data_IF_265810449718
#
_entry.id   IF_265810449718
#
_cell.length_a   1.000
_cell.length_b   1.000
_cell.length_c   1.000
_cell.angle_alpha   90.00
_cell.angle_beta   90.00
_cell.angle_gamma   90.00
#
_symmetry.space_group_name_H-M   'P 1'
#
loop_
_entity.id
_entity.type
_entity.pdbx_description
1 polymer ?
#
# COMPACT_ATOMS: atom_id res chain seq x y z
N UNK A 1 14.87 -9.11 -0.21
CA UNK A 1 13.79 -9.01 1.00
C UNK A 1 13.60 -9.75 1.87
N UNK A 2 12.94 -10.77 1.85
CA UNK A 2 13.52 -12.03 2.60
C UNK A 2 14.40 -12.17 3.60
N UNK A 3 15.65 -12.02 2.48
CA UNK A 3 16.71 -11.87 3.59
C UNK A 3 17.14 -10.85 4.77
N UNK A 4 16.30 -9.97 4.21
CA UNK A 4 16.40 -8.65 5.43
C UNK A 4 15.64 -9.41 6.85
N UNK A 5 14.34 -9.80 6.61
CA UNK A 5 13.50 -10.46 7.58
C UNK A 5 14.22 -11.24 8.09
N UNK A 6 14.96 -12.85 7.66
CA UNK A 6 15.61 -13.81 8.30
C UNK A 6 16.73 -12.88 8.97
N UNK A 7 17.82 -11.83 8.62
CA UNK A 7 18.60 -10.99 9.16
C UNK A 7 18.43 -10.05 10.79
N UNK A 8 17.17 -9.56 10.65
CA UNK A 8 16.56 -8.79 11.36
C UNK A 8 15.42 -9.77 12.80
N UNK A 9 15.28 -10.97 12.35
CA UNK A 9 14.58 -11.98 13.22
C UNK A 9 15.58 -13.03 13.74
N UNK A 10 16.71 -12.85 13.29
CA UNK A 10 17.82 -13.92 14.22
C UNK A 10 18.73 -12.45 14.68
N UNK A 11 18.36 -11.51 14.66
CA UNK A 11 18.88 -10.05 15.82
C UNK A 11 18.48 -9.92 16.82
N UNK A 12 16.72 -10.47 16.66
CA UNK A 12 15.75 -9.90 17.97
C UNK A 12 15.42 -11.15 19.08
N UNK A 13 16.02 -12.57 18.06
CA UNK A 13 16.14 -13.62 18.65
C UNK A 13 16.96 -13.81 19.55
N UNK A 14 18.33 -14.33 18.69
CA UNK A 14 19.53 -14.21 19.66
C UNK A 14 20.75 -12.71 20.29
N UNK A 15 20.15 -11.80 20.18
CA UNK A 15 20.50 -11.11 20.68
C UNK A 15 19.86 -10.15 21.54
N UNK A 16 18.68 -9.45 21.14
CA UNK A 16 17.88 -8.77 21.89
C UNK A 16 17.29 -9.44 22.69
N UNK A 17 16.53 -10.70 23.16
CA UNK A 17 15.64 -11.58 23.80
C UNK A 17 16.84 -11.97 24.89
N UNK A 18 17.99 -12.54 24.45
CA UNK A 18 18.63 -13.05 25.53
C UNK A 18 19.45 -11.61 27.10
N UNK A 19 19.79 -10.65 25.91
CA UNK A 19 19.83 -9.66 26.43
C UNK A 19 18.46 -9.01 27.61
N UNK A 20 17.62 -9.11 26.89
CA UNK A 20 16.14 -8.59 28.07
C UNK A 20 15.94 -9.60 29.21
N UNK A 21 16.03 -11.21 28.59
CA UNK A 21 16.03 -12.20 30.02
C UNK A 21 17.30 -11.53 31.23
N UNK A 22 18.45 -11.33 30.80
CA UNK A 22 19.64 -10.92 31.62
C UNK A 22 19.86 -9.48 32.44
N UNK A 23 18.74 -8.62 31.70
CA UNK A 23 18.80 -7.13 32.30
C UNK A 23 17.61 -6.80 32.47
N UNK A 24 16.17 -7.60 32.33
CA UNK A 24 14.87 -7.48 32.13
C UNK A 24 14.72 -8.08 34.01
N UNK A 25 15.42 -8.70 34.63
CA UNK A 25 14.75 -9.19 36.09
C UNK A 25 15.62 -9.34 36.68
N UNK A 26 16.28 -10.98 36.60
CA UNK A 26 17.26 -11.55 37.70
C UNK A 26 18.70 -10.85 38.38
N UNK A 27 19.37 -10.43 37.22
CA UNK A 27 20.97 -10.13 37.19
C UNK A 27 20.60 -9.05 38.03
N UNK A 28 19.55 -7.81 37.39
CA UNK A 28 19.75 -6.58 37.95
C UNK A 28 19.30 -6.40 39.33
N UNK A 29 18.03 -7.59 39.59
CA UNK A 29 17.59 -6.84 40.53
C UNK A 29 18.58 -8.10 41.36
N UNK A 30 19.13 -9.04 41.26
CA UNK A 30 20.31 -9.42 41.83
C UNK A 30 21.48 -8.85 42.29
N UNK A 31 21.60 -8.19 41.56
CA UNK A 31 23.06 -6.82 41.41
C UNK A 31 22.58 -6.12 42.49
N UNK A 32 21.38 -5.29 42.27
CA UNK A 32 20.77 -4.46 43.04
C UNK A 32 20.58 -4.31 44.59
N UNK A 33 19.96 -5.66 44.93
CA UNK A 33 20.20 -6.83 46.31
C UNK A 33 21.40 -6.59 46.94
N UNK A 34 22.52 -7.30 46.06
CA UNK A 34 23.91 -7.26 46.76
C UNK A 34 24.43 -5.50 46.58
N UNK A 35 24.34 -4.75 46.09
CA UNK A 35 24.43 -3.67 46.07
C UNK A 35 24.37 -2.94 47.42
N UNK A 36 22.47 -2.87 47.58
CA UNK A 36 22.14 -2.54 49.20
C UNK A 36 22.83 -3.35 50.43
N UNK A 37 23.11 -4.88 50.26
CA UNK A 37 23.49 -5.35 50.99
C UNK A 37 24.89 -4.67 51.13
N UNK A 38 25.98 -4.14 50.76
CA UNK A 38 27.18 -3.65 50.60
C UNK A 38 26.82 -2.20 50.96
N UNK A 39 26.20 -1.35 50.53
CA UNK A 39 25.81 0.02 51.27
C UNK A 39 25.25 -0.29 53.08
N UNK A 40 24.30 -1.32 53.40
CA UNK A 40 23.94 -1.67 54.80
C UNK A 40 25.06 -1.96 55.43
N UNK A 41 26.58 -2.41 55.24
CA UNK A 41 27.49 -3.01 56.09
C UNK A 41 28.80 -1.71 55.70
N UNK A 42 28.19 -1.16 55.22
CA UNK A 42 29.21 0.51 55.01
C UNK A 42 28.71 1.52 56.21
N UNK A 43 27.50 1.47 56.44
CA UNK A 43 26.44 2.05 57.42
C UNK A 43 26.65 1.54 58.73
N UNK A 44 26.84 0.30 58.91
CA UNK A 44 26.81 -0.26 60.20
C UNK A 44 28.55 0.08 60.60
N UNK A 45 29.40 -0.11 59.48
CA UNK A 45 31.02 0.45 59.75
C UNK A 45 31.21 1.45 60.54
N UNK A 46 29.96 2.83 59.25
CA UNK A 46 30.32 4.17 59.77
C UNK A 46 29.65 4.59 61.08
N UNK A 47 28.43 3.68 61.57
CA UNK A 47 28.09 4.45 62.78
C UNK A 47 29.23 3.88 63.82
N UNK A 48 29.85 2.59 64.08
CA UNK A 48 30.83 3.03 64.85
C UNK A 48 31.94 3.67 65.20
N UNK A 49 32.09 4.17 63.95
CA UNK A 49 33.20 5.10 63.60
C UNK A 49 32.73 6.50 64.09
N UNK A 50 31.59 6.71 63.55
CA UNK A 50 30.64 8.00 64.28
C UNK A 50 30.71 8.18 65.75
N UNK A 51 29.99 7.18 66.32
CA UNK A 51 30.56 7.01 67.95
C UNK A 51 30.79 7.60 68.56
N UNK A 52 32.70 6.80 68.45
CA UNK A 52 33.71 6.35 68.92
C UNK A 52 34.95 7.35 68.52
N UNK A 53 34.82 7.80 67.39
CA UNK A 53 35.75 8.46 66.80
C UNK A 53 35.97 9.91 66.88
N UNK A 54 37.47 10.68 66.99
CA UNK A 54 37.51 12.21 67.21
C UNK A 54 36.74 12.50 66.08
N UNK A 55 36.78 14.35 66.30
CA UNK A 55 36.13 15.23 65.44
C UNK A 55 36.76 14.42 63.96
N UNK A 56 38.09 14.61 63.53
CA UNK A 56 38.43 14.69 62.34
C UNK A 56 38.02 13.33 61.68
N UNK A 57 37.90 12.10 62.43
CA UNK A 57 37.12 10.68 62.31
C UNK A 57 35.74 11.00 61.26
N UNK A 58 35.23 11.39 62.26
CA UNK A 58 34.19 11.74 61.83
C UNK A 58 33.95 12.39 60.90
N UNK A 59 34.46 13.91 60.32
CA UNK A 59 34.22 14.16 59.63
C UNK A 59 34.90 13.72 58.13
N UNK A 60 35.69 12.63 58.00
CA UNK A 60 36.10 12.26 57.05
C UNK A 60 35.30 10.68 56.90
N UNK A 61 34.56 10.20 57.83
CA UNK A 61 33.59 9.27 57.81
C UNK A 61 32.39 10.24 57.40
N UNK A 62 31.88 11.33 57.15
CA UNK A 62 30.74 11.85 56.62
C UNK A 62 30.86 12.14 55.22
N UNK A 63 32.33 12.56 55.09
CA UNK A 63 32.71 12.92 53.84
C UNK A 63 32.72 11.16 52.56
N UNK A 64 33.07 10.47 53.62
CA UNK A 64 33.13 9.26 52.91
C UNK A 64 31.56 8.71 52.64
N UNK A 65 30.97 8.80 53.21
CA UNK A 65 29.48 8.27 53.38
C UNK A 65 28.77 8.87 52.13
N UNK A 66 28.95 10.24 51.85
CA UNK A 66 28.13 11.18 51.30
C UNK A 66 28.63 10.74 50.19
N UNK A 67 29.75 10.43 49.86
CA UNK A 67 30.41 10.26 48.26
C UNK A 67 30.14 8.44 47.86
N UNK A 68 29.77 6.97 48.17
CA UNK A 68 29.28 6.47 48.82
C UNK A 68 27.58 6.23 48.03
N UNK A 69 27.26 6.91 49.07
CA UNK A 69 25.66 7.23 48.54
C UNK A 69 25.35 7.88 47.17
N UNK A 70 26.11 8.83 47.13
CA UNK A 70 26.21 9.86 45.89
C UNK A 70 26.46 8.98 44.54
N UNK A 71 27.19 8.19 44.80
CA UNK A 71 27.76 7.10 43.66
C UNK A 71 27.30 5.84 43.25
N UNK A 72 26.16 5.63 44.25
CA UNK A 72 25.28 4.23 44.80
C UNK A 72 23.75 4.80 43.77
N UNK A 73 23.70 5.95 44.38
CA UNK A 73 22.35 6.77 43.61
C UNK A 73 22.73 6.78 42.12
N UNK A 74 23.56 7.35 41.77
CA UNK A 74 24.17 7.23 40.20
C UNK A 74 24.15 6.00 39.57
N UNK A 75 24.40 5.08 40.02
CA UNK A 75 24.52 3.49 39.61
C UNK A 75 23.42 3.42 39.39
N UNK A 76 22.34 3.52 40.28
CA UNK A 76 20.69 3.22 39.83
C UNK A 76 19.76 3.86 39.05
N UNK A 77 20.10 5.19 39.12
CA UNK A 77 19.87 5.77 38.41
C UNK A 77 20.47 5.18 36.82
N UNK A 78 21.80 5.24 36.50
CA UNK A 78 22.24 5.04 35.43
C UNK A 78 21.39 3.19 34.59
N UNK A 79 21.67 2.21 36.05
CA UNK A 79 20.86 1.09 35.87
C UNK A 79 19.57 0.98 35.32
N UNK A 80 18.65 2.01 35.97
CA UNK A 80 17.05 2.18 35.12
C UNK A 80 17.04 2.98 33.97
N UNK A 81 18.21 3.75 34.03
CA UNK A 81 18.09 4.24 32.19
C UNK A 81 18.39 3.36 31.02
N UNK A 82 19.52 2.58 31.10
CA UNK A 82 20.10 1.17 31.08
C UNK A 82 18.36 0.17 30.65
N UNK A 83 17.59 -0.20 31.39
CA UNK A 83 17.19 -1.24 31.55
C UNK A 83 16.12 -0.17 30.73
N UNK A 84 15.00 0.88 30.80
CA UNK A 84 14.47 1.29 29.75
C UNK A 84 14.63 2.01 28.36
N UNK A 85 16.03 1.89 28.41
CA UNK A 85 15.87 1.82 26.61
C UNK A 85 16.33 0.72 26.12
N UNK A 86 16.79 -0.70 26.87
CA UNK A 86 16.65 -1.64 25.91
C UNK A 86 15.46 -2.36 26.16
N UNK A 87 14.11 -2.18 26.92
CA UNK A 87 13.20 -2.62 26.91
C UNK A 87 12.39 -1.96 25.38
N UNK A 88 12.59 -0.36 25.66
CA UNK A 88 11.81 0.45 24.47
C UNK A 88 12.72 -0.38 22.99
N UNK A 89 13.70 -0.17 22.68
CA UNK A 89 14.39 -1.10 21.58
C UNK A 89 13.51 -2.24 21.34
N UNK A 90 13.38 -3.27 22.52
CA UNK A 90 12.95 -4.34 22.01
C UNK A 90 11.43 -4.46 22.05
N UNK A 91 10.02 -3.48 22.60
CA UNK A 91 9.42 -3.82 21.96
C UNK A 91 8.94 -3.03 20.72
N UNK A 92 9.68 -1.77 20.71
CA UNK A 92 9.70 -1.32 19.49
C UNK A 92 10.00 -1.66 17.92
N UNK A 93 11.59 -2.40 18.40
CA UNK A 93 11.75 -3.31 17.38
C UNK A 93 10.94 -4.62 16.88
N UNK A 94 10.31 -5.08 18.05
CA UNK A 94 9.24 -6.23 17.75
C UNK A 94 8.40 -5.96 16.68
N UNK A 95 7.87 -4.93 17.48
CA UNK A 95 6.46 -4.32 16.81
C UNK A 95 6.29 -3.86 15.30
N UNK A 96 7.86 -3.18 15.19
CA UNK A 96 8.31 -3.15 13.51
C UNK A 96 8.33 -4.03 12.69
N UNK A 97 9.20 -5.38 13.31
CA UNK A 97 9.19 -6.32 12.46
C UNK A 97 7.89 -6.90 12.29
N UNK A 98 7.09 -7.11 12.70
CA UNK A 98 5.70 -7.70 12.88
C UNK A 98 5.20 -6.90 11.72
N UNK A 99 5.21 -5.76 11.84
CA UNK A 99 4.40 -4.39 10.77
C UNK A 99 4.92 -4.74 9.08
N UNK A 100 6.32 -4.65 9.34
CA UNK A 100 7.17 -5.04 8.23
C UNK A 100 6.68 -6.07 7.62
N UNK A 101 6.49 -7.36 8.45
CA UNK A 101 6.38 -8.74 7.92
C UNK A 101 5.15 -8.55 6.95
N UNK A 102 4.27 -8.07 7.78
CA UNK A 102 2.48 -7.62 7.36
C UNK A 102 2.42 -7.06 6.04
N UNK A 103 3.64 -5.91 5.91
CA UNK A 103 3.57 -4.88 4.84
C UNK A 103 4.60 -5.70 3.71
N UNK A 104 5.49 -6.45 3.79
CA UNK A 104 6.25 -7.33 2.79
C UNK A 104 5.76 -8.36 2.40
N UNK A 105 4.69 -9.01 2.81
CA UNK A 105 3.75 -9.92 2.00
C UNK A 105 2.87 -9.09 1.47
N UNK A 106 2.06 -8.29 2.11
CA UNK A 106 0.98 -7.54 0.90
C UNK A 106 1.90 -7.19 0.01
N UNK A 107 3.03 -6.60 -0.26
CA UNK A 107 3.44 -5.61 -1.26
C UNK A 107 4.26 -7.33 -2.24
N UNK A 108 4.05 -8.02 -1.74
CA UNK A 108 4.33 -9.80 -2.88
C UNK A 108 2.89 -9.82 -3.52
N UNK A 109 2.23 -9.64 -2.38
CA UNK A 109 0.97 -10.35 -3.16
C UNK A 109 0.39 -8.91 -4.29
N UNK A 110 1.04 -8.18 -4.11
CA UNK A 110 0.21 -6.72 -5.46
C UNK A 110 1.29 -6.54 -6.58
N UNK A 111 2.52 -7.12 -5.90
CA UNK A 111 3.64 -7.38 -7.12
C UNK A 111 3.07 -8.46 -7.68
N UNK A 112 2.48 -9.67 -7.68
CA UNK A 112 2.12 -10.93 -8.19
C UNK A 112 0.82 -10.91 -9.13
N UNK A 113 -0.02 -10.00 -8.39
CA UNK A 113 -1.57 -9.38 -9.19
C UNK A 113 -1.26 -8.83 -10.38
N UNK A 114 -0.28 -7.91 -10.11
CA UNK A 114 0.28 -6.75 -11.37
C UNK A 114 1.17 -7.62 -12.22
N UNK A 115 2.04 -8.42 -12.30
CA UNK A 115 2.81 -9.79 -12.96
C UNK A 115 2.61 -9.74 -13.92
N UNK A 116 1.49 -10.38 -14.81
CA UNK A 116 0.88 -10.40 -15.80
C UNK A 116 0.11 -9.26 -16.29
N UNK A 117 0.73 -9.64 -17.80
CA UNK A 117 -0.26 -8.49 -18.39
C UNK A 117 -1.86 -8.27 -18.78
N UNK A 118 -2.23 -7.12 -18.81
CA UNK A 118 -3.75 -6.78 -18.77
C UNK A 118 -4.05 -7.88 -20.24
N UNK A 119 -4.92 -8.25 -19.38
CA UNK A 119 -6.03 -9.67 -20.17
C UNK A 119 -7.03 -8.87 -20.97
N UNK A 120 -6.82 -8.99 -22.21
CA UNK A 120 -7.78 -8.58 -23.28
C UNK A 120 -9.11 -9.21 -23.61
N UNK A 121 -10.27 -8.12 -23.30
CA UNK A 121 -11.61 -8.64 -23.37
C UNK A 121 -12.58 -8.78 -24.54
N UNK A 122 -13.31 -8.79 -25.31
CA UNK A 122 -13.92 -9.26 -26.01
C UNK A 122 -15.39 -8.00 -26.37
N UNK A 123 -15.88 -8.29 -25.07
CA UNK A 123 -17.06 -7.14 -24.85
C UNK A 123 -16.93 -5.56 -23.95
N UNK A 124 -17.87 -4.60 -24.25
CA UNK A 124 -17.48 -3.58 -23.23
C UNK A 124 -17.40 -3.84 -21.47
N UNK A 125 -18.61 -4.68 -21.26
CA UNK A 125 -18.89 -5.12 -19.76
C UNK A 125 -17.46 -4.78 -19.09
N UNK A 126 -16.76 -6.68 -19.80
CA UNK A 126 -15.82 -7.24 -19.51
C UNK A 126 -14.85 -6.10 -19.20
N UNK A 127 -14.58 -5.45 -20.29
CA UNK A 127 -13.40 -3.95 -20.22
C UNK A 127 -14.36 -2.77 -18.78
N UNK A 128 -15.15 -2.93 -18.71
CA UNK A 128 -15.71 -1.91 -17.93
C UNK A 128 -15.01 -2.61 -16.81
N UNK A 129 -15.31 -3.69 -16.29
CA UNK A 129 -15.85 -4.53 -14.78
C UNK A 129 -13.99 -4.35 -15.25
N UNK A 130 -13.25 -4.68 -15.38
CA UNK A 130 -11.62 -5.08 -15.27
C UNK A 130 -11.38 -3.00 -14.62
N UNK A 131 -12.08 -1.93 -15.52
CA UNK A 131 -11.43 -0.96 -14.95
C UNK A 131 -12.21 -0.78 -13.19
N UNK A 132 -13.01 -1.30 -13.05
CA UNK A 132 -14.00 -1.02 -11.93
C UNK A 132 -13.02 -1.72 -10.65
N UNK A 133 -12.54 -3.21 -10.92
CA UNK A 133 -11.76 -4.15 -10.09
C UNK A 133 -10.11 -3.82 -9.89
N UNK A 134 -9.51 -3.21 -10.96
CA UNK A 134 -8.64 -2.19 -11.00
C UNK A 134 -8.41 -1.03 -10.26
N UNK A 135 -9.78 -0.11 -10.12
CA UNK A 135 -9.49 0.96 -9.53
C UNK A 135 -9.99 0.88 -7.78
N UNK A 136 -10.18 -0.38 -7.56
CA UNK A 136 -10.31 -0.83 -6.27
C UNK A 136 -8.85 -1.62 -5.69
N UNK A 137 -8.38 -2.01 -6.53
CA UNK A 137 -6.74 -2.42 -6.13
C UNK A 137 -6.10 -1.40 -6.00
N UNK A 138 -6.02 -0.33 -6.79
CA UNK A 138 -5.71 0.92 -6.47
C UNK A 138 -5.48 1.61 -5.54
N UNK A 139 -6.78 2.14 -5.02
CA UNK A 139 -7.39 2.35 -3.41
C UNK A 139 -7.02 1.64 -2.40
N UNK A 140 -6.44 0.54 -2.62
CA UNK A 140 -6.17 -0.27 -1.59
C UNK A 140 -4.67 -0.71 -1.29
N UNK A 141 -4.02 -0.01 -2.35
CA UNK A 141 -2.50 0.54 -2.43
C UNK A 141 -2.36 1.80 -2.01
N UNK A 142 -3.23 2.96 -2.00
CA UNK A 142 -3.15 4.00 -1.85
C UNK A 142 -3.31 4.16 0.19
N UNK A 143 -4.23 3.55 0.61
CA UNK A 143 -4.54 3.15 1.79
C UNK A 143 -3.10 2.74 2.89
N UNK A 144 -1.89 1.90 1.88
CA UNK A 144 -0.85 1.67 2.60
C UNK A 144 -0.15 2.80 2.70
N UNK A 145 -0.11 3.73 2.07
CA UNK A 145 0.75 5.08 2.02
C UNK A 145 0.76 5.28 3.79
N UNK A 146 0.36 5.52 4.79
CA UNK A 146 -0.02 5.58 6.03
C UNK A 146 0.69 4.61 6.47
N UNK A 147 0.61 3.37 6.54
CA UNK A 147 1.55 2.22 6.97
C UNK A 147 2.67 2.28 6.97
N UNK A 148 3.09 2.94 5.25
CA UNK A 148 4.60 2.72 5.01
C UNK A 148 5.50 3.95 5.85
N UNK A 149 4.66 5.19 5.97
CA UNK A 149 4.88 6.10 6.31
C UNK A 149 5.46 5.93 8.03
N UNK A 150 4.89 5.54 8.29
CA UNK A 150 4.59 5.02 9.96
C UNK A 150 5.99 3.93 10.34
N UNK A 151 6.13 2.98 9.45
CA UNK A 151 7.25 1.71 8.85
C UNK A 151 8.59 2.48 9.21
N UNK A 152 8.61 3.42 7.91
CA UNK A 152 9.50 4.77 7.84
C UNK A 152 10.17 5.27 8.77
N UNK A 153 9.24 5.76 9.72
CA UNK A 153 9.78 6.89 11.33
C UNK A 153 9.96 6.11 12.07
N UNK A 154 9.36 4.36 12.43
CA UNK A 154 9.63 4.05 13.27
C UNK A 154 11.21 3.02 13.20
N UNK A 155 11.61 3.04 11.74
CA UNK A 155 13.10 2.52 11.27
C UNK A 155 13.86 3.53 11.45
N UNK A 156 13.60 4.55 11.34
CA UNK A 156 14.52 6.39 11.46
C UNK A 156 14.69 6.18 12.99
N UNK A 157 13.85 5.80 13.43
CA UNK A 157 13.76 6.44 15.24
C UNK A 157 15.00 5.00 15.69
N UNK A 158 14.30 3.80 15.24
CA UNK A 158 15.22 2.99 15.27
C UNK A 158 16.91 3.07 15.46
N UNK A 159 16.93 3.36 14.01
CA UNK A 159 18.49 3.51 13.91
C UNK A 159 18.96 4.58 14.18
N UNK A 160 18.25 5.86 14.69
CA UNK A 160 18.64 6.69 15.71
C UNK A 160 19.09 6.19 16.76
N UNK A 161 18.90 5.17 17.35
CA UNK A 161 19.23 4.82 18.53
C UNK A 161 20.61 3.44 18.60
N UNK A 162 20.05 2.67 17.32
CA UNK A 162 21.17 1.41 17.64
C UNK A 162 22.01 1.64 16.39
N UNK A 163 21.49 2.32 15.69
CA UNK A 163 22.58 2.31 14.18
C UNK A 163 22.78 1.33 13.76
N UNK A 164 21.54 0.39 13.43
CA UNK A 164 21.66 -0.88 12.60
C UNK A 164 21.51 -0.94 11.18
N UNK A 165 22.27 -1.46 10.05
CA UNK A 165 21.95 -1.18 9.36
C UNK A 165 21.17 -1.91 7.94
N UNK A 166 20.10 -2.87 9.42
CA UNK A 166 18.64 -3.22 8.50
C UNK A 166 18.11 -2.24 8.41
N UNK A 167 17.83 -1.11 9.57
CA UNK A 167 16.94 -0.27 9.55
C UNK A 167 17.49 1.23 8.93
N UNK A 168 19.12 1.01 8.23
CA UNK A 168 19.16 2.35 7.82
C UNK A 168 18.25 3.24 6.93
N UNK A 169 18.71 4.63 6.71
CA UNK A 169 18.20 5.30 5.43
C UNK A 169 18.36 4.68 4.06
N UNK A 170 19.19 3.79 3.54
CA UNK A 170 19.09 2.78 2.40
C UNK A 170 17.97 1.85 2.43
N UNK A 171 18.10 0.99 3.59
CA UNK A 171 16.75 0.39 3.52
C UNK A 171 15.53 0.38 3.79
N UNK A 172 15.19 2.34 4.18
CA UNK A 172 14.27 2.98 4.47
C UNK A 172 13.99 3.25 2.75
N UNK A 173 15.00 3.80 1.68
CA UNK A 173 14.37 4.15 0.68
C UNK A 173 13.50 3.06 -0.77
N UNK A 174 14.28 1.73 -0.26
CA UNK A 174 14.57 0.45 -0.56
C UNK A 174 13.47 0.05 -0.90
N UNK A 175 12.57 -0.15 0.35
CA UNK A 175 11.02 0.24 1.17
C UNK A 175 9.88 1.18 0.28
N UNK A 176 10.37 2.30 0.22
CA UNK A 176 9.51 3.02 -0.22
C UNK A 176 9.52 3.09 -2.16
N UNK A 177 10.72 2.80 -2.68
CA UNK A 177 10.79 2.49 -3.97
C UNK A 177 10.43 1.48 -4.35
N UNK A 178 10.27 0.09 -3.57
CA UNK A 178 9.43 -1.01 -3.79
C UNK A 178 7.83 -0.59 -3.95
N UNK A 179 7.28 0.15 -2.75
CA UNK A 179 5.77 0.70 -2.83
C UNK A 179 5.80 1.29 -4.18
N UNK A 180 6.28 2.41 -4.28
CA UNK A 180 6.60 3.37 -5.58
C UNK A 180 6.22 2.38 -6.53
N UNK A 181 6.90 1.42 -6.95
CA UNK A 181 6.75 0.96 -7.91
C UNK A 181 5.68 0.18 -8.49
N UNK A 182 5.01 -0.58 -7.23
CA UNK A 182 3.58 -0.96 -7.35
C UNK A 182 2.45 0.19 -7.37
N UNK A 183 2.85 1.12 -6.69
CA UNK A 183 1.68 2.34 -7.27
C UNK A 183 1.51 2.87 -8.68
N UNK A 184 2.28 3.16 -9.00
CA UNK A 184 2.83 3.58 -10.42
C UNK A 184 2.30 2.88 -11.61
N UNK A 185 2.68 1.18 -11.31
CA UNK A 185 2.42 0.32 -12.28
C UNK A 185 0.69 -0.18 -12.00
N UNK A 186 0.08 -0.09 -10.86
CA UNK A 186 -1.56 0.43 -10.62
C UNK A 186 -1.99 1.27 -11.62
N UNK A 187 -1.48 2.55 -11.52
CA UNK A 187 -2.12 3.70 -12.06
C UNK A 187 -2.06 3.70 -13.83
N UNK A 188 -0.45 3.49 -14.25
CA UNK A 188 -0.42 2.77 -15.47
C UNK A 188 -1.75 1.71 -15.60
N UNK A 189 -1.71 0.38 -15.27
CA UNK A 189 -2.72 -0.31 -15.98
C UNK A 189 -3.99 0.08 -15.75
N UNK A 190 -4.21 1.13 -15.22
CA UNK A 190 -5.86 1.68 -14.64
C UNK A 190 -5.87 2.71 -15.78
N UNK A 191 -4.88 3.51 -16.03
CA UNK A 191 -4.87 4.28 -17.53
C UNK A 191 -5.15 3.44 -18.92
N UNK A 192 -4.64 2.39 -18.91
CA UNK A 192 -4.36 1.73 -20.17
C UNK A 192 -6.09 0.55 -20.41
N UNK A 193 -6.84 0.44 -19.24
CA UNK A 193 -7.47 -0.42 -18.83
C UNK A 193 -9.02 0.92 -19.35
N UNK A 194 -8.84 1.80 -18.86
CA UNK A 194 -10.12 2.99 -19.03
C UNK A 194 -9.94 3.59 -20.81
N UNK A 195 -8.69 3.50 -21.34
CA UNK A 195 -8.44 3.99 -22.53
C UNK A 195 -9.38 2.55 -23.50
N UNK A 196 -8.81 0.87 -23.40
CA UNK A 196 -9.46 0.20 -23.77
C UNK A 196 -10.88 0.19 -24.23
N UNK A 197 -11.60 0.65 -22.90
CA UNK A 197 -13.05 0.69 -22.76
C UNK A 197 -13.34 1.34 -23.26
N UNK A 198 -12.61 3.03 -23.68
CA UNK A 198 -13.18 4.33 -23.47
C UNK A 198 -13.30 4.37 -25.69
N UNK A 199 -12.02 3.82 -25.74
CA UNK A 199 -11.88 3.14 -27.55
C UNK A 199 -13.10 2.18 -27.96
N UNK A 200 -13.42 1.09 -26.64
CA UNK A 200 -14.21 0.41 -27.46
C UNK A 200 -15.64 0.72 -27.62
N UNK A 201 -16.03 1.76 -26.46
CA UNK A 201 -17.77 2.33 -26.66
C UNK A 201 -17.68 3.38 -27.30
N UNK A 202 -16.32 3.93 -27.98
CA UNK A 202 -16.42 5.00 -29.33
C UNK A 202 -16.35 3.84 -30.44
N UNK A 203 -15.96 3.23 -30.48
CA UNK A 203 -16.11 2.39 -31.81
C UNK A 203 -17.57 1.83 -31.91
N UNK A 204 -17.93 1.11 -30.96
CA UNK A 204 -19.40 0.77 -30.92
C UNK A 204 -20.51 1.89 -31.03
N UNK A 205 -20.41 2.47 -30.68
CA UNK A 205 -21.22 4.42 -30.96
C UNK A 205 -21.26 4.39 -32.58
N UNK A 206 -20.34 4.50 -33.14
CA UNK A 206 -19.52 4.69 -34.77
C UNK A 206 -20.13 3.49 -35.37
N UNK A 207 -20.25 2.23 -35.08
CA UNK A 207 -21.10 1.38 -35.80
C UNK A 207 -22.48 1.26 -35.61
N UNK A 208 -22.63 1.94 -34.28
CA UNK A 208 -24.69 2.11 -34.48
C UNK A 208 -24.60 3.33 -35.65
N UNK A 209 -23.79 4.25 -34.99
CA UNK A 209 -24.63 5.61 -36.72
C UNK A 209 -24.48 4.89 -37.64
N UNK A 210 -23.01 4.27 -37.55
CA UNK A 210 -22.72 4.12 -39.14
C UNK A 210 -24.47 2.81 -39.77
N UNK A 211 -24.38 2.13 -38.79
CA UNK A 211 -25.39 0.65 -38.93
C UNK A 211 -26.83 1.57 -39.23
N UNK A 212 -27.06 2.87 -38.33
CA UNK A 212 -28.69 3.54 -39.00
C UNK A 212 -28.38 4.50 -40.27
N UNK A 213 -27.14 4.88 -40.36
CA UNK A 213 -27.15 5.59 -41.60
C UNK A 213 -27.19 4.56 -43.27
N UNK A 214 -26.97 3.48 -42.67
CA UNK A 214 -26.92 2.27 -43.79
C UNK A 214 -28.81 2.25 -43.94
N UNK A 215 -29.20 1.63 -42.64
CA UNK A 215 -30.48 1.77 -42.91
C UNK A 215 -31.38 2.87 -43.42
N UNK A 216 -31.15 3.88 -43.38
CA UNK A 216 -31.54 5.44 -43.46
C UNK A 216 -31.83 5.20 -45.05
N UNK A 217 -29.81 4.80 -45.86
CA UNK A 217 -30.21 4.70 -47.28
C UNK A 217 -30.65 3.68 -47.96
N UNK A 218 -30.74 2.73 -47.59
CA UNK A 218 -31.17 1.34 -47.88
C UNK A 218 -33.18 1.87 -48.31
N UNK A 219 -33.56 2.41 -47.23
CA UNK A 219 -34.96 2.71 -47.08
C UNK A 219 -35.27 3.98 -48.08
N UNK A 220 -34.15 5.10 -48.99
CA UNK A 220 -34.80 5.93 -49.35
C UNK A 220 -34.05 5.36 -50.89
N UNK A 221 -33.29 4.53 -51.39
CA UNK A 221 -33.15 3.69 -52.45
C UNK A 221 -34.53 2.88 -52.70
N UNK A 222 -35.07 2.20 -51.76
CA UNK A 222 -36.09 1.08 -51.95
C UNK A 222 -37.25 1.82 -52.23
N UNK A 223 -37.58 3.54 -51.81
CA UNK A 223 -38.36 4.28 -52.37
C UNK A 223 -38.63 4.77 -53.58
N UNK A 224 -37.26 4.66 -54.07
CA UNK A 224 -37.10 5.62 -55.43
C UNK A 224 -37.15 4.17 -56.60
N UNK A 225 -36.88 3.21 -56.24
CA UNK A 225 -37.41 2.10 -57.19
C UNK A 225 -38.59 2.18 -56.66
N UNK A 226 -39.68 1.61 -55.83
CA UNK A 226 -41.09 1.81 -56.21
C UNK A 226 -41.61 2.89 -56.36
N UNK A 227 -41.25 3.98 -56.60
CA UNK A 227 -41.75 4.99 -57.30
C UNK A 227 -41.27 5.34 -59.40
N UNK A 228 -40.17 4.38 -59.40
CA UNK A 228 -39.80 4.51 -60.99
C UNK A 228 -40.56 3.49 -61.46
N UNK A 229 -40.80 2.07 -60.44
CA UNK A 229 -41.48 0.75 -61.06
C UNK A 229 -42.94 1.53 -60.82
N UNK A 230 -43.62 2.30 -60.35
CA UNK A 230 -44.93 2.94 -60.43
C UNK A 230 -45.05 3.63 -61.37
N UNK A 231 -44.14 4.35 -61.89
CA UNK A 231 -44.03 5.69 -63.01
C UNK A 231 -44.26 4.70 -64.52
N UNK A 232 -43.28 3.97 -64.49
CA UNK A 232 -42.99 3.00 -65.72
C UNK A 232 -44.65 2.05 -66.19
N UNK A 233 -44.90 1.78 -64.95
CA UNK A 233 -46.52 0.82 -64.67
C UNK A 233 -47.31 1.68 -65.58
N UNK A 234 -46.95 2.75 -64.88
CA UNK A 234 -48.65 4.28 -65.22
C UNK A 234 -48.10 4.50 -67.28
N UNK A 235 -47.12 4.69 -67.07
CA UNK A 235 -46.56 4.93 -68.72
C UNK A 235 -46.94 3.28 -69.61
N UNK A 236 -46.56 2.90 -69.32
CA UNK A 236 -47.25 1.31 -69.95
C UNK A 236 -48.61 1.46 -70.04
N UNK A 237 -49.38 1.59 -68.97
CA UNK A 237 -51.19 1.23 -68.75
C UNK A 237 -51.33 3.00 -70.28
N UNK A 238 -50.74 4.06 -70.32
CA UNK A 238 -51.26 5.09 -70.73
C UNK A 238 -50.97 4.96 -72.12
N UNK A 239 -49.39 4.44 -72.61
CA UNK A 239 -49.52 3.63 -74.13
C UNK A 239 -50.13 2.90 -74.49
N UNK A 240 -50.79 1.92 -73.71
CA UNK A 240 -51.86 0.18 -73.71
C UNK A 240 -53.04 1.18 -74.57
N UNK A 241 -53.31 2.36 -73.45
CA UNK A 241 -54.49 3.13 -74.07
C UNK A 241 -54.52 3.97 -75.31
N UNK A 242 -53.48 4.90 -75.45
CA UNK A 242 -53.45 5.60 -76.54
C UNK A 242 -53.66 4.21 -77.76
N UNK A 243 -53.34 3.06 -78.00
CA UNK A 243 -53.07 1.88 -78.92
C UNK A 243 -54.59 1.48 -79.35
N UNK A 244 -55.83 1.94 -78.78
CA UNK A 244 -56.96 1.46 -79.03
C UNK A 244 -57.67 2.84 -80.19
N UNK A 245 -57.93 2.44 -81.22
CA UNK A 245 -57.96 3.43 -82.24
C UNK A 245 -59.39 4.00 -81.79
N UNK A 246 -59.96 5.10 -81.82
CA UNK A 246 -61.17 5.87 -82.22
C UNK A 246 -61.17 5.86 -83.79
N UNK A 247 -62.40 4.79 -84.01
CA UNK A 247 -62.61 4.85 -85.48
C UNK A 247 -64.36 6.04 -85.10
N UNK A 248 -64.10 7.19 -85.38
CA UNK A 248 -64.93 8.94 -85.41
C UNK A 248 -65.64 8.34 -87.05
N UNK A 249 -66.76 8.54 -86.50
CA UNK A 249 -67.92 8.87 -87.81
C UNK A 249 -68.58 7.92 -88.40
N UNK A 250 -69.67 7.96 -89.21
CA UNK A 250 -70.91 8.96 -89.14
C UNK A 250 -71.53 8.42 -90.65
N UNK A 251 -72.83 8.21 -90.09
CA UNK A 251 -74.07 7.71 -90.87
C UNK A 251 -74.96 7.13 -90.82
N UNK A 252 -76.12 8.28 -91.20
CA UNK A 252 -77.94 8.25 -91.86
C UNK A 252 -77.65 7.07 -92.62
N UNK A 253 -79.11 6.10 -92.63
CA UNK A 253 -79.58 5.72 -93.79
C UNK A 253 -80.91 4.27 -93.33
N UNK A 254 -82.23 4.99 -93.33
CA UNK A 254 -83.19 3.93 -93.56
C UNK A 254 -83.72 3.08 -92.59
#
# INVERSE_FOLDING_TARGET
>A
MLDHIIICQHKIHDLIKPLLCVIGGQKIHQSEHEGHVKIDKVLVAAEVLLQNGNQETRNITHARLKEIKSSWEETCTYIIHCHSRIEWVWLHWSEYLKAYEEFEMWLVSVCRSLEPDVELQLGVKEKLWQVDNQRVLLSDVQNQALLLERLVDEAAALYNRIQDPSVDQDAQERLQLAYNSIRDKAEERLLVLQKMAEEHQMHQRDVLKFQAWLVSKTKELNTLTETEDTAENKLRALQVREVHPSHMTSGRDR
#
